data_IF_706387983118
#
_entry.id   IF_706387983118
#
_cell.length_a   1.000
_cell.length_b   1.000
_cell.length_c   1.000
_cell.angle_alpha   90.00
_cell.angle_beta   90.00
_cell.angle_gamma   90.00
#
_symmetry.space_group_name_H-M   'P 1'
#
loop_
_entity.id
_entity.type
_entity.pdbx_description
1 polymer ?
#
# COMPACT_ATOMS: atom_id res chain seq x y z
N UNK A 1 11.20 7.99 8.05
CA UNK A 1 10.78 8.25 6.80
C UNK A 1 11.36 7.50 5.43
N UNK A 2 10.69 7.19 4.65
CA UNK A 2 11.10 7.02 3.25
C UNK A 2 10.81 8.02 2.37
N UNK A 3 11.94 8.35 1.81
CA UNK A 3 11.64 9.07 0.28
C UNK A 3 11.28 8.22 -0.95
N UNK A 4 10.59 8.98 -1.79
CA UNK A 4 9.08 8.67 -2.94
C UNK A 4 9.97 9.21 -4.00
N UNK A 5 10.24 8.49 -5.05
CA UNK A 5 10.60 9.63 -6.68
C UNK A 5 8.84 9.65 -7.16
N UNK A 6 8.81 10.75 -8.26
CA UNK A 6 7.94 11.35 -9.05
C UNK A 6 8.06 10.60 -9.96
N UNK A 7 7.12 10.20 -10.60
CA UNK A 7 6.82 9.10 -12.51
C UNK A 7 6.76 10.21 -13.34
N UNK A 8 7.02 9.41 -14.47
CA UNK A 8 7.23 10.37 -15.65
C UNK A 8 5.83 11.51 -15.74
N UNK A 9 4.76 11.11 -15.52
CA UNK A 9 3.41 11.51 -15.38
C UNK A 9 3.09 12.21 -13.86
N UNK A 10 4.09 11.98 -12.98
CA UNK A 10 3.73 12.65 -12.10
C UNK A 10 3.04 11.81 -11.47
N UNK A 11 3.66 10.27 -11.28
CA UNK A 11 3.40 9.52 -10.37
C UNK A 11 3.72 9.70 -8.73
N UNK A 12 3.18 9.79 -7.86
CA UNK A 12 3.69 9.07 -6.19
C UNK A 12 4.10 7.81 -6.39
N UNK A 13 5.40 7.47 -6.75
CA UNK A 13 6.30 6.23 -6.05
C UNK A 13 7.08 5.97 -4.65
N UNK A 14 6.94 5.05 -3.94
CA UNK A 14 7.78 4.95 -3.12
C UNK A 14 8.19 3.16 -3.04
N UNK A 15 9.03 3.16 -2.44
CA UNK A 15 10.09 1.33 -2.06
C UNK A 15 9.18 1.08 -0.90
N UNK A 16 8.84 0.15 -0.72
CA UNK A 16 8.18 -1.39 0.55
C UNK A 16 8.66 -1.90 0.21
N UNK A 17 8.54 -3.00 1.42
CA UNK A 17 8.92 -4.59 1.59
C UNK A 17 8.04 -5.17 1.81
N UNK A 18 7.34 -6.70 0.85
CA UNK A 18 6.07 -7.37 1.09
C UNK A 18 7.30 -7.97 2.08
N UNK A 19 6.99 -8.97 3.14
CA UNK A 19 7.17 -10.06 3.84
C UNK A 19 6.07 -11.12 3.01
N UNK A 20 6.91 -12.65 2.57
CA UNK A 20 6.21 -13.63 2.76
C UNK A 20 5.87 -14.63 4.16
N UNK A 21 4.93 -15.23 3.67
CA UNK A 21 4.82 -16.00 4.95
C UNK A 21 5.64 -17.04 5.48
N UNK A 22 6.85 -17.42 4.46
CA UNK A 22 8.00 -17.60 5.28
C UNK A 22 9.60 -16.94 5.95
N UNK A 23 9.30 -15.45 5.75
CA UNK A 23 9.82 -14.60 6.29
C UNK A 23 10.71 -13.77 4.96
N UNK A 24 10.56 -14.12 3.82
CA UNK A 24 11.32 -13.83 2.91
C UNK A 24 11.04 -11.85 2.91
N UNK A 25 11.76 -11.10 2.27
CA UNK A 25 11.42 -9.91 2.23
C UNK A 25 11.48 -9.87 0.06
N UNK A 26 10.66 -8.88 0.04
CA UNK A 26 10.67 -8.68 -1.18
C UNK A 26 10.18 -6.81 -1.60
N UNK A 27 11.54 -6.13 -1.89
CA UNK A 27 11.73 -4.86 -2.10
C UNK A 27 11.04 -4.16 -3.68
N UNK A 28 9.58 -3.99 -3.38
CA UNK A 28 9.08 -3.29 -4.42
C UNK A 28 8.40 -1.95 -4.12
N UNK A 29 8.62 -1.37 -6.11
CA UNK A 29 8.07 0.24 -6.31
C UNK A 29 6.28 -0.11 -5.93
N UNK A 30 5.44 0.67 -5.11
CA UNK A 30 4.20 0.55 -5.48
C UNK A 30 4.15 2.45 -5.58
N UNK A 31 3.10 2.87 -6.48
CA UNK A 31 1.76 3.91 -6.91
C UNK A 31 0.94 4.13 -5.54
N UNK A 32 1.43 4.95 -5.06
CA UNK A 32 0.51 5.97 -4.24
C UNK A 32 -0.55 6.36 -4.70
N UNK A 33 -1.96 5.39 -4.70
CA UNK A 33 -3.50 6.00 -5.13
C UNK A 33 -4.53 6.55 -3.83
N UNK A 34 -4.44 8.19 -3.82
CA UNK A 34 -5.66 8.85 -3.47
C UNK A 34 -6.52 7.94 -3.08
N UNK A 35 -7.27 7.84 -4.75
CA UNK A 35 -8.64 7.37 -5.40
C UNK A 35 -8.72 5.88 -4.68
N UNK A 36 -7.91 5.01 -4.32
CA UNK A 36 -7.74 3.77 -3.61
C UNK A 36 -8.18 3.84 -2.10
N UNK A 37 -9.56 4.37 -1.79
CA UNK A 37 -9.81 4.68 -0.73
C UNK A 37 -10.23 3.99 0.81
N UNK A 38 -10.42 2.70 0.39
CA UNK A 38 -11.27 1.21 1.01
C UNK A 38 -10.03 0.57 1.42
N UNK A 39 -9.00 0.59 0.71
CA UNK A 39 -7.98 -0.41 0.67
C UNK A 39 -6.09 -0.31 1.03
N UNK A 40 -5.70 -0.78 2.09
CA UNK A 40 -4.04 -0.42 2.02
C UNK A 40 -3.56 -0.53 1.24
N UNK A 41 -3.30 -1.79 0.66
CA UNK A 41 -2.36 -2.36 -0.66
C UNK A 41 -3.80 -3.01 -1.51
N UNK A 42 -3.24 -2.82 -2.93
CA UNK A 42 -3.77 -3.76 -4.33
C UNK A 42 -2.46 -3.96 -4.82
N UNK A 43 -2.67 -5.10 -5.34
CA UNK A 43 -1.62 -5.96 -5.66
C UNK A 43 -1.99 -6.74 -6.99
N UNK A 44 -1.27 -7.44 -7.97
CA UNK A 44 -1.68 -8.65 -9.27
C UNK A 44 -1.77 -10.18 -8.57
N UNK A 45 -2.62 -10.47 -8.49
CA UNK A 45 -2.86 -11.89 -8.10
C UNK A 45 -1.72 -13.18 -8.26
N UNK A 46 -0.80 -12.70 -9.71
CA UNK A 46 0.19 -13.12 -10.00
C UNK A 46 1.43 -12.94 -9.37
N UNK A 47 1.61 -12.44 -8.86
CA UNK A 47 2.79 -11.59 -7.90
C UNK A 47 2.35 -12.51 -6.06
N UNK A 48 1.18 -12.57 -6.33
CA UNK A 48 1.01 -13.44 -4.76
C UNK A 48 1.48 -14.52 -4.82
N UNK A 49 1.82 -15.33 -6.20
CA UNK A 49 2.20 -16.78 -5.31
C UNK A 49 3.58 -16.89 -4.55
N UNK A 50 4.35 -15.75 -5.06
CA UNK A 50 5.48 -16.00 -3.53
C UNK A 50 5.43 -15.69 -2.50
N UNK A 51 4.15 -14.88 -2.27
CA UNK A 51 4.23 -14.43 -1.02
C UNK A 51 3.56 -14.83 -0.58
N UNK A 52 2.61 -16.70 -0.30
CA UNK A 52 1.89 -17.41 0.33
C UNK A 52 1.48 -16.98 1.33
N UNK A 53 0.66 -15.67 1.05
CA UNK A 53 -0.34 -15.30 2.40
C UNK A 53 -1.58 -15.64 2.68
N UNK A 54 -2.16 -15.28 3.54
CA UNK A 54 -3.50 -16.38 3.83
C UNK A 54 -4.81 -15.42 3.06
N UNK A 55 -5.67 -16.78 2.64
CA UNK A 55 -6.79 -15.57 2.04
C UNK A 55 -7.69 -15.44 3.38
N UNK A 56 -8.08 -14.17 3.38
CA UNK A 56 -9.27 -13.96 4.08
C UNK A 56 -10.79 -14.31 3.62
N UNK A 57 -10.84 -13.37 2.42
CA UNK A 57 -11.88 -13.54 1.73
C UNK A 57 -11.92 -13.46 0.28
N UNK A 58 -13.21 -14.53 -0.40
CA UNK A 58 -12.48 -14.01 -2.02
C UNK A 58 -13.72 -13.35 -2.52
N UNK A 59 -13.73 -13.10 -3.57
CA UNK A 59 -15.13 -12.46 -4.67
C UNK A 59 -15.56 -11.14 -4.05
N UNK A 60 -14.74 -10.62 -2.97
CA UNK A 60 -14.85 -9.00 -2.72
C UNK A 60 -15.20 -8.33 -3.82
N UNK A 61 -16.73 -7.74 -3.86
CA UNK A 61 -17.06 -6.78 -4.96
C UNK A 61 -16.74 -5.25 -4.29
N UNK A 62 -16.13 -4.62 -5.32
CA UNK A 62 -15.56 -2.47 -5.01
C UNK A 62 -15.89 -2.36 -6.64
N UNK A 63 -16.14 -0.93 -6.50
CA UNK A 63 -16.40 -0.21 -6.95
C UNK A 63 -15.65 0.52 -7.83
N UNK A 64 -14.51 0.34 -8.74
CA UNK A 64 -13.55 0.88 -9.70
C UNK A 64 -14.20 1.52 -10.49
N UNK A 65 -13.16 2.32 -11.39
CA UNK A 65 -13.21 3.70 -12.28
C UNK A 65 -13.45 2.94 -13.11
N UNK A 66 -13.40 0.97 -13.75
CA UNK A 66 -13.83 0.70 -14.98
C UNK A 66 -15.22 -0.07 -14.93
N UNK A 67 -15.48 -0.06 -13.47
CA UNK A 67 -16.90 -0.50 -13.07
C UNK A 67 -17.09 -1.25 -11.85
N UNK A 68 -18.25 -2.08 -11.39
CA UNK A 68 -17.82 -3.20 -10.50
C UNK A 68 -17.12 -4.81 -11.08
N UNK A 69 -15.89 -4.65 -10.09
CA UNK A 69 -14.78 -5.87 -10.01
C UNK A 69 -15.31 -6.32 -9.07
N UNK A 70 -14.38 -7.74 -8.86
CA UNK A 70 -14.39 -8.39 -7.95
C UNK A 70 -12.48 -8.41 -7.38
N UNK A 71 -12.58 -8.73 -6.43
CA UNK A 71 -10.75 -8.74 -5.15
C UNK A 71 -11.19 -10.19 -4.71
N UNK A 72 -9.64 -10.46 -4.24
CA UNK A 72 -9.47 -12.06 -3.77
C UNK A 72 -8.93 -10.75 -1.70
N UNK A 73 -9.16 -10.93 -0.98
CA UNK A 73 -8.42 -10.25 0.13
C UNK A 73 -8.06 -11.44 1.05
N UNK A 74 -6.67 -10.79 1.37
CA UNK A 74 -4.98 -11.66 1.49
C UNK A 74 -5.05 -10.90 3.34
N UNK A 75 -4.57 -11.70 3.83
CA UNK A 75 -3.54 -11.16 4.95
C UNK A 75 -2.47 -11.20 4.68
N UNK A 76 -1.59 -9.53 4.34
CA UNK A 76 -0.41 -9.20 3.78
C UNK A 76 0.38 -8.71 5.06
N UNK A 77 2.05 -9.21 5.19
CA UNK A 77 2.75 -8.46 5.54
C UNK A 77 3.57 -7.70 5.14
N UNK A 78 4.26 -6.14 5.56
CA UNK A 78 4.34 -5.10 4.93
C UNK A 78 5.53 -4.37 5.77
N UNK A 79 6.46 -4.32 5.11
CA UNK A 79 7.29 -3.33 5.47
C UNK A 79 7.17 -1.56 5.20
N UNK A 80 6.49 -0.44 5.85
CA UNK A 80 6.69 0.51 5.35
C UNK A 80 7.22 1.63 6.36
N UNK A 81 8.69 2.43 5.92
CA UNK A 81 9.40 3.23 7.38
C UNK A 81 9.61 2.36 8.03
N UNK A 82 10.84 1.45 7.96
CA UNK A 82 11.07 0.21 8.92
C UNK A 82 10.40 -0.37 10.24
N UNK A 83 8.90 0.05 9.87
CA UNK A 83 7.92 -0.50 10.34
C UNK A 83 7.29 -2.24 9.99
N UNK A 84 7.13 -3.14 10.51
CA UNK A 84 6.37 -4.15 9.90
C UNK A 84 5.32 -4.03 10.28
N UNK A 85 3.76 -4.00 9.28
CA UNK A 85 2.57 -3.83 9.80
C UNK A 85 1.88 -5.42 8.76
N UNK A 86 0.82 -5.90 9.59
CA UNK A 86 0.00 -7.01 9.14
C UNK A 86 -1.36 -5.84 8.47
N UNK A 87 -1.93 -6.12 7.23
CA UNK A 87 -3.25 -5.28 6.88
C UNK A 87 -3.96 -6.58 5.50
N UNK A 88 -4.90 -6.14 5.52
CA UNK A 88 -5.73 -6.29 4.23
C UNK A 88 -5.38 -5.98 3.00
N UNK A 89 -4.41 -6.63 2.38
CA UNK A 89 -4.54 -6.79 0.53
C UNK A 89 -5.47 -7.13 -0.63
N UNK A 90 -5.69 -6.46 -1.35
CA UNK A 90 -6.75 -6.78 -2.11
C UNK A 90 -6.01 -7.30 -3.31
N UNK A 91 -6.12 -8.55 -3.77
CA UNK A 91 -5.42 -9.31 -5.08
C UNK A 91 -6.48 -9.11 -5.95
N UNK A 92 -6.53 -8.71 -7.39
CA UNK A 92 -7.06 -8.80 -8.52
C UNK A 92 -5.79 -9.24 -10.08
N UNK A 93 -6.86 -9.24 -10.85
CA UNK A 93 -6.24 -9.77 -12.36
C UNK A 93 -5.37 -8.72 -13.20
N UNK A 94 -6.65 -7.33 -12.82
CA UNK A 94 -6.21 -6.33 -13.45
C UNK A 94 -5.46 -5.27 -13.02
N UNK A 95 -4.45 -5.26 -12.18
CA UNK A 95 -3.73 -4.32 -11.42
C UNK A 95 -2.54 -4.48 -11.99
N UNK A 96 -2.22 -3.15 -12.70
CA UNK A 96 -0.86 -2.96 -13.39
C UNK A 96 -0.30 -3.06 -12.33
N UNK A 97 -0.11 -2.34 -11.62
CA UNK A 97 0.80 -1.32 -10.57
C UNK A 97 0.85 -1.73 -9.21
N UNK A 98 1.30 -2.16 -8.48
CA UNK A 98 0.84 -2.13 -7.01
C UNK A 98 0.63 -0.74 -6.54
N UNK A 99 -0.73 -0.76 -5.86
CA UNK A 99 -1.59 -0.03 -5.64
C UNK A 99 -0.98 0.42 -3.75
N UNK A 100 -0.54 1.49 -3.26
CA UNK A 100 -0.77 1.49 -2.08
C UNK A 100 -1.85 2.98 -1.52
N UNK A 101 -3.30 2.20 -0.73
CA UNK A 101 -4.11 3.42 -0.73
C UNK A 101 -4.22 4.46 0.43
N UNK A 102 -5.31 5.51 -0.01
CA UNK A 102 -5.51 6.14 1.20
C UNK A 102 -5.44 5.89 2.71
N UNK A 103 -5.48 4.90 2.41
CA UNK A 103 -5.95 4.20 4.17
C UNK A 103 -4.70 4.14 5.08
N UNK A 104 -3.45 4.71 4.25
CA UNK A 104 -2.43 4.69 5.42
C UNK A 104 -1.94 6.42 5.85
N UNK A 105 -2.99 7.19 4.79
CA UNK A 105 -3.26 8.49 5.39
C UNK A 105 -3.53 8.49 6.94
N UNK A 106 -3.88 8.02 7.78
CA UNK A 106 -4.63 8.25 8.85
C UNK A 106 -3.27 7.95 9.69
N UNK A 107 -2.32 6.93 9.37
CA UNK A 107 -1.15 6.83 10.25
C UNK A 107 0.37 7.32 9.41
N UNK A 108 0.25 7.76 8.66
CA UNK A 108 1.44 8.36 7.87
C UNK A 108 1.20 9.94 7.60
N UNK A 109 2.44 10.40 7.72
CA UNK A 109 1.96 12.24 7.22
C UNK A 109 3.06 12.00 5.97
N UNK A 110 2.35 12.30 4.95
CA UNK A 110 2.43 12.58 3.36
C UNK A 110 2.73 13.82 3.06
N UNK A 111 4.19 13.88 2.62
CA UNK A 111 4.60 16.04 2.21
C UNK A 111 5.21 15.54 0.71
N UNK A 112 4.16 15.74 0.11
CA UNK A 112 4.35 16.26 -1.80
C UNK A 112 4.50 17.61 -2.06
N UNK A 113 5.81 18.00 -2.35
CA UNK A 113 5.93 19.44 -3.27
C UNK A 113 6.93 19.20 -4.40
N UNK A 114 6.23 19.02 -5.76
CA UNK A 114 6.44 19.10 -6.91
C UNK A 114 7.86 19.99 -7.26
N UNK A 115 7.48 21.46 -6.59
CA UNK A 115 8.56 22.22 -7.22
C UNK A 115 9.83 22.26 -6.31
N UNK A 116 9.56 22.00 -5.63
CA UNK A 116 10.67 21.85 -4.68
C UNK A 116 11.24 20.30 -4.08
N UNK A 117 10.95 19.20 -5.47
CA UNK A 117 11.33 17.50 -5.38
C UNK A 117 11.24 16.78 -4.38
N UNK A 118 9.96 17.46 -3.25
CA UNK A 118 9.67 16.71 -1.54
C UNK A 118 8.66 15.90 -2.31
N UNK A 119 8.67 14.70 -1.93
CA UNK A 119 7.95 13.47 -1.74
C UNK A 119 8.61 12.41 -0.63
N UNK A 120 7.60 12.76 0.21
CA UNK A 120 7.75 11.53 2.25
C UNK A 120 7.06 11.25 2.29
N UNK A 121 7.03 9.86 2.84
CA UNK A 121 5.98 9.53 4.01
C UNK A 121 7.14 9.12 5.38
N UNK A 122 5.74 9.28 6.30
CA UNK A 122 6.60 9.19 7.57
C UNK A 122 5.62 8.39 8.35
N UNK A 123 5.88 7.40 9.14
CA UNK A 123 4.68 6.79 9.73
C UNK A 123 5.11 8.02 11.40
N UNK A 124 3.14 8.12 11.52
CA UNK A 124 3.53 9.12 12.64
C UNK A 124 2.97 7.80 13.68
N UNK A 125 3.68 8.25 15.03
CA UNK A 125 4.15 7.24 16.17
C UNK A 125 2.80 7.99 16.94
N UNK A 126 1.68 6.84 17.23
CA UNK A 126 0.41 7.49 17.57
C UNK A 126 0.43 7.44 19.37
N UNK A 127 1.70 7.10 19.75
CA UNK A 127 1.95 8.09 21.25
C UNK A 127 1.77 9.30 21.77
N UNK A 128 2.08 10.16 20.57
CA UNK A 128 1.82 11.96 21.06
C UNK A 128 -0.01 12.16 21.22
N UNK A 129 -0.66 11.30 20.87
CA UNK A 129 -2.06 11.74 20.64
C UNK A 129 -2.68 11.08 22.06
N UNK A 130 -2.12 10.37 22.58
CA UNK A 130 -2.92 9.64 23.89
C UNK A 130 -2.61 11.29 25.19
N UNK A 131 -1.30 12.05 24.69
CA UNK A 131 -0.76 13.07 26.12
C UNK A 131 -1.75 14.35 25.74
N UNK A 132 -2.58 14.37 24.55
CA UNK A 132 -3.19 15.65 24.51
C UNK A 132 -5.31 15.00 24.30
N UNK A 133 -5.46 14.67 25.37
CA UNK A 133 -6.57 14.64 25.57
C UNK A 133 -7.19 14.38 26.89
#
# INVERSE_FOLDING_TARGET
>A
MIVGIFGENGELLFEIDLIAANGEQFPLEVLLDTGFTTGWLAINSQDLEALQWTLIASQIEMQTARGKEFFDLYEGQVIIDGKEFIIPVHAGDEIPETLLGSQWLEIVELVVNKSKEILTIEIIDLTNKLSKR
#
